data_IF_131200307852
#
_entry.id   IF_131200307852
#
_cell.length_a   1.000
_cell.length_b   1.000
_cell.length_c   1.000
_cell.angle_alpha   90.00
_cell.angle_beta   90.00
_cell.angle_gamma   90.00
#
_symmetry.space_group_name_H-M   'P 1'
#
loop_
_entity.id
_entity.type
_entity.pdbx_description
1 polymer ?
#
# COMPACT_ATOMS: atom_id res chain seq x y z
N UNK A 1 -5.62 1.48 -18.02
CA UNK A 1 -6.98 1.70 -16.83
C UNK A 1 -7.93 3.17 -16.93
N UNK A 2 -8.68 3.61 -17.16
CA UNK A 2 -9.54 4.50 -17.40
C UNK A 2 -9.44 5.07 -16.00
N UNK A 3 -9.10 6.25 -15.31
CA UNK A 3 -8.95 6.77 -14.35
C UNK A 3 -10.22 6.83 -13.67
N UNK A 4 -11.21 7.16 -14.18
CA UNK A 4 -12.50 7.20 -13.88
C UNK A 4 -13.30 6.52 -12.92
N UNK A 5 -12.60 5.24 -12.21
CA UNK A 5 -13.02 5.04 -10.73
C UNK A 5 -12.24 5.71 -9.94
N UNK A 6 -11.12 6.30 -9.83
CA UNK A 6 -10.31 6.77 -8.57
C UNK A 6 -11.34 8.65 -8.32
N UNK A 7 -11.74 8.70 -9.20
CA UNK A 7 -12.12 10.14 -8.99
C UNK A 7 -13.34 10.45 -7.84
N UNK A 8 -14.02 9.73 -8.23
CA UNK A 8 -15.84 9.95 -7.33
C UNK A 8 -15.00 9.82 -5.98
N UNK A 9 -15.00 8.49 -6.02
CA UNK A 9 -14.41 8.02 -4.35
C UNK A 9 -13.47 9.02 -3.48
N UNK A 10 -12.52 9.65 -4.15
CA UNK A 10 -11.77 10.17 -3.51
C UNK A 10 -11.92 12.09 -3.53
N UNK A 11 -12.47 12.18 -4.42
CA UNK A 11 -13.07 13.65 -3.59
C UNK A 11 -14.09 13.82 -2.70
N UNK A 12 -14.67 12.85 -2.54
CA UNK A 12 -15.14 13.06 -0.92
C UNK A 12 -14.16 13.31 -0.31
N UNK A 13 -13.52 12.48 -0.29
CA UNK A 13 -11.91 13.41 1.19
C UNK A 13 -11.22 14.38 0.98
N UNK A 14 -11.82 14.92 -0.29
CA UNK A 14 -11.03 16.25 -0.46
C UNK A 14 -11.47 17.28 0.32
N UNK A 15 -10.91 18.00 1.57
CA UNK A 15 -11.28 18.82 2.39
C UNK A 15 -11.78 18.42 3.92
N UNK A 16 -11.58 17.20 3.92
CA UNK A 16 -11.52 16.80 5.68
C UNK A 16 -10.42 17.60 6.00
N UNK A 17 -10.02 17.51 7.48
CA UNK A 17 -8.54 18.05 7.88
C UNK A 17 -7.60 16.97 7.90
N UNK A 18 -7.03 17.32 8.33
CA UNK A 18 -5.87 16.43 8.19
C UNK A 18 -5.85 15.45 9.65
N UNK A 19 -5.99 13.90 9.43
CA UNK A 19 -6.47 13.27 10.06
C UNK A 19 -5.34 12.64 10.85
N UNK A 20 -5.27 13.02 12.21
CA UNK A 20 -3.85 12.32 12.76
C UNK A 20 -3.97 10.31 12.77
N UNK A 21 -2.98 10.45 12.37
CA UNK A 21 -2.68 8.50 12.46
C UNK A 21 -2.60 7.81 13.42
N UNK A 22 -3.85 7.00 13.80
CA UNK A 22 -4.30 6.33 14.51
C UNK A 22 -3.11 5.19 15.43
N UNK A 23 -2.12 4.92 14.33
CA UNK A 23 -0.90 3.98 14.92
C UNK A 23 -1.80 2.56 14.64
N UNK A 24 -1.98 2.39 13.42
CA UNK A 24 -2.64 1.31 12.46
C UNK A 24 -1.08 0.83 11.43
N UNK A 25 -0.36 0.66 12.06
CA UNK A 25 1.27 -0.10 10.90
C UNK A 25 0.54 -1.06 9.41
N UNK A 26 -0.83 -1.39 9.41
CA UNK A 26 -1.10 -1.55 8.18
C UNK A 26 -1.59 -0.85 7.23
N UNK A 27 -1.88 0.56 7.91
CA UNK A 27 -1.89 1.52 6.79
C UNK A 27 -1.09 3.05 7.15
N UNK A 28 -0.14 3.06 6.83
CA UNK A 28 1.07 4.35 7.31
C UNK A 28 0.40 5.53 7.75
N UNK A 29 0.79 6.15 7.34
CA UNK A 29 0.36 7.45 7.52
C UNK A 29 0.44 8.35 6.14
N UNK A 30 -0.83 9.34 5.59
CA UNK A 30 -1.09 10.33 4.36
C UNK A 30 0.17 10.77 4.29
N UNK A 31 0.77 10.90 3.08
CA UNK A 31 1.64 11.97 3.64
C UNK A 31 1.01 13.20 3.56
N UNK A 32 1.76 14.24 3.75
CA UNK A 32 1.04 15.55 3.56
C UNK A 32 1.00 16.64 2.74
N UNK A 33 1.40 15.96 1.52
CA UNK A 33 0.60 16.49 0.26
C UNK A 33 -0.99 16.14 0.43
N UNK A 34 -1.03 14.98 0.55
CA UNK A 34 -2.28 14.28 0.53
C UNK A 34 -3.76 14.78 0.70
N UNK A 35 -3.27 16.02 2.12
CA UNK A 35 -3.97 17.05 2.87
C UNK A 35 -4.13 18.09 1.91
N UNK A 36 -3.21 18.60 1.34
CA UNK A 36 -2.84 20.13 0.12
C UNK A 36 -4.09 20.60 -0.90
N UNK A 37 -4.70 21.35 -0.96
CA UNK A 37 -5.37 22.16 -1.45
C UNK A 37 -5.29 22.24 -2.52
N UNK A 38 -3.69 22.41 -3.42
CA UNK A 38 -3.21 23.05 -4.61
C UNK A 38 -3.08 22.05 -5.66
N UNK A 39 -4.16 22.86 -6.84
CA UNK A 39 -4.69 22.28 -7.85
C UNK A 39 -3.01 21.68 -8.92
N UNK A 40 -3.14 21.10 -9.35
CA UNK A 40 -2.05 20.63 -10.35
C UNK A 40 -1.26 19.95 -9.40
N UNK A 41 -0.94 19.66 -7.96
CA UNK A 41 -0.19 19.19 -7.21
C UNK A 41 -0.48 17.70 -7.16
N UNK A 42 0.36 16.53 -6.64
CA UNK A 42 0.07 15.25 -6.56
C UNK A 42 -0.03 15.42 -5.20
N UNK A 43 -1.21 14.41 -4.80
CA UNK A 43 -1.76 13.93 -3.12
C UNK A 43 -0.57 13.30 -2.31
N UNK A 44 0.08 12.08 -3.49
CA UNK A 44 1.18 11.38 -2.95
C UNK A 44 2.55 12.25 -2.93
N UNK A 45 3.54 12.43 -4.02
CA UNK A 45 4.44 12.79 -3.80
C UNK A 45 4.67 14.64 -3.55
N UNK A 46 3.71 14.95 -3.63
CA UNK A 46 3.89 16.27 -3.79
C UNK A 46 4.07 17.06 -4.52
N UNK A 47 5.23 16.72 -5.66
CA UNK A 47 5.21 17.31 -7.08
C UNK A 47 4.18 17.73 -8.17
N UNK A 48 4.65 19.08 -8.93
CA UNK A 48 3.31 19.22 -10.01
C UNK A 48 3.14 18.44 -11.15
N UNK A 49 1.77 18.13 -11.24
CA UNK A 49 1.29 17.33 -12.40
C UNK A 49 1.82 18.25 -13.86
N UNK A 50 2.39 17.82 -14.82
CA UNK A 50 2.57 18.28 -16.11
C UNK A 50 2.18 17.85 -16.93
N UNK A 51 1.67 18.76 -18.20
CA UNK A 51 0.50 18.63 -19.13
C UNK A 51 1.71 18.22 -20.54
N UNK A 52 1.14 17.12 -21.11
CA UNK A 52 2.00 17.49 -22.94
C UNK A 52 2.97 18.61 -23.44
N UNK A 53 2.34 19.82 -23.14
CA UNK A 53 2.94 20.77 -23.49
C UNK A 53 3.74 21.46 -22.53
N UNK A 54 3.94 20.65 -21.63
CA UNK A 54 4.92 21.27 -20.31
C UNK A 54 4.62 22.33 -19.58
N UNK A 55 2.89 22.52 -19.45
CA UNK A 55 2.49 23.44 -18.45
C UNK A 55 1.79 22.09 -17.52
N UNK A 56 1.09 22.90 -16.24
CA UNK A 56 0.43 22.46 -15.03
C UNK A 56 -1.03 22.00 -15.77
N UNK A 57 -1.07 20.29 -15.22
CA UNK A 57 -2.22 19.94 -15.25
C UNK A 57 -3.06 19.93 -14.24
N UNK A 58 -3.39 21.31 -13.91
CA UNK A 58 -4.39 21.63 -12.67
C UNK A 58 -6.21 20.45 -12.50
N UNK A 59 -6.36 19.84 -13.60
CA UNK A 59 -7.68 18.85 -13.63
C UNK A 59 -7.00 17.70 -12.86
N UNK A 60 -5.74 17.48 -12.66
CA UNK A 60 -5.15 16.01 -12.23
C UNK A 60 -4.73 16.19 -11.12
N UNK A 61 -4.98 15.29 -9.41
CA UNK A 61 -4.52 15.89 -8.47
C UNK A 61 -3.05 14.41 -7.57
N UNK A 62 -3.13 13.20 -8.87
CA UNK A 62 -2.27 12.50 -9.13
C UNK A 62 -1.76 11.80 -10.49
N UNK A 63 0.04 11.85 -10.44
CA UNK A 63 0.30 11.26 -11.48
C UNK A 63 -0.42 9.68 -11.14
N UNK A 64 -0.07 9.09 -12.60
CA UNK A 64 -0.86 7.65 -12.80
C UNK A 64 -0.05 6.61 -11.28
N UNK A 65 1.53 6.68 -11.45
CA UNK A 65 2.09 5.49 -10.63
C UNK A 65 1.99 6.11 -9.13
N UNK A 66 1.77 7.00 -9.01
CA UNK A 66 1.16 7.59 -7.64
C UNK A 66 0.25 7.53 -6.94
N UNK A 67 -0.80 6.96 -7.47
CA UNK A 67 -2.46 6.68 -7.67
C UNK A 67 -2.05 5.57 -7.97
N UNK A 68 -1.37 3.97 -8.12
CA UNK A 68 -0.95 2.87 -8.18
C UNK A 68 -0.83 2.72 -6.92
N UNK A 69 0.64 3.67 -6.45
CA UNK A 69 1.33 3.09 -5.47
C UNK A 69 0.41 3.26 -4.02
N UNK A 70 -0.44 4.55 -4.13
CA UNK A 70 -1.61 4.35 -2.77
C UNK A 70 -2.52 3.74 -2.42
N UNK A 71 -3.07 3.15 -3.72
CA UNK A 71 -4.21 1.78 -3.80
C UNK A 71 -3.35 0.59 -3.27
N UNK A 72 -2.19 0.31 -4.03
CA UNK A 72 -1.33 -0.70 -3.72
C UNK A 72 -0.99 -0.93 -1.68
N UNK A 73 -0.60 0.50 -1.28
CA UNK A 73 -0.64 0.42 0.18
C UNK A 73 -1.72 0.82 1.34
N UNK A 74 -2.77 0.91 0.11
CA UNK A 74 -4.38 1.08 1.21
C UNK A 74 -5.25 -0.14 0.89
N UNK A 75 -5.08 -0.67 -0.35
CA UNK A 75 -5.78 -1.83 -0.94
C UNK A 75 -5.77 -2.94 -1.21
N UNK A 76 -6.08 -3.91 -0.29
CA UNK A 76 -5.63 -5.29 -0.37
C UNK A 76 -6.38 -5.51 -2.18
N UNK A 77 -7.01 -5.33 -2.55
CA UNK A 77 -7.77 -5.85 -3.81
C UNK A 77 -6.73 -5.51 -4.43
N UNK A 78 -6.22 -3.99 -4.64
CA UNK A 78 -5.20 -3.49 -5.74
C UNK A 78 -3.80 -4.59 -5.93
N UNK A 79 -3.43 -4.68 -4.82
CA UNK A 79 -2.12 -5.83 -4.17
C UNK A 79 -2.65 -7.13 -5.10
N UNK A 80 -3.43 -7.72 -4.89
CA UNK A 80 -3.77 -8.63 -5.81
C UNK A 80 -3.58 -8.51 -6.92
N UNK A 81 -4.46 -7.62 -8.03
CA UNK A 81 -4.42 -7.29 -9.18
C UNK A 81 -3.17 -7.01 -9.66
N UNK A 82 -2.44 -6.21 -8.84
CA UNK A 82 -1.10 -6.39 -9.42
C UNK A 82 -0.14 -7.42 -9.56
N UNK A 83 -0.08 -7.83 -7.98
CA UNK A 83 0.42 -9.39 -8.25
C UNK A 83 -0.09 -10.18 -8.98
N UNK A 84 -0.73 -10.26 -9.52
CA UNK A 84 -1.74 -11.27 -10.68
C UNK A 84 -0.87 -11.07 -12.07
N UNK A 85 -0.84 -9.52 -12.30
CA UNK A 85 -0.20 -8.82 -13.41
C UNK A 85 1.21 -9.36 -13.66
N UNK A 86 1.73 -9.29 -12.16
CA UNK A 86 3.49 -9.84 -12.51
C UNK A 86 3.61 -11.46 -12.48
N UNK A 87 2.91 -12.02 -11.23
CA UNK A 87 3.15 -13.35 -11.11
C UNK A 87 2.12 -14.72 -11.93
N UNK A 88 0.92 -13.82 -12.23
CA UNK A 88 -0.03 -14.54 -13.00
C UNK A 88 -0.85 -16.05 -11.93
N UNK A 89 -0.67 -15.66 -10.87
CA UNK A 89 -1.20 -16.83 -9.96
C UNK A 89 0.19 -17.69 -9.05
N UNK A 90 1.08 -17.68 -10.17
CA UNK A 90 2.67 -18.34 -9.87
C UNK A 90 2.84 -18.39 -8.01
N UNK A 91 3.14 -19.41 -7.72
CA UNK A 91 3.45 -19.23 -6.08
C UNK A 91 4.66 -18.87 -5.94
N UNK A 92 5.63 -18.16 -5.15
CA UNK A 92 6.25 -17.57 -5.52
C UNK A 92 7.90 -18.20 -4.98
N UNK A 93 7.27 -19.11 -3.85
CA UNK A 93 7.78 -20.33 -3.22
C UNK A 93 7.56 -21.70 -3.69
N UNK A 94 6.74 -22.24 -4.53
CA UNK A 94 6.96 -24.15 -5.06
C UNK A 94 6.33 -23.76 -6.45
N UNK A 95 6.18 -22.69 -6.98
CA UNK A 95 6.25 -22.52 -8.45
C UNK A 95 4.24 -22.55 -8.67
N UNK A 96 3.64 -23.51 -8.00
CA UNK A 96 2.06 -23.84 -8.23
C UNK A 96 1.73 -22.61 -8.91
N UNK A 97 1.09 -23.21 -10.16
CA UNK A 97 0.67 -22.33 -11.13
C UNK A 97 -1.10 -21.99 -11.06
N UNK A 98 -1.30 -23.34 -10.74
CA UNK A 98 -3.43 -23.80 -10.41
C UNK A 98 -3.71 -23.16 -8.82
N UNK A 99 -4.97 -22.84 -8.75
CA UNK A 99 -5.47 -23.15 -7.44
C UNK A 99 -6.08 -21.76 -6.71
N UNK A 100 -6.34 -21.52 -5.79
CA UNK A 100 -6.60 -20.30 -4.87
C UNK A 100 -4.69 -19.88 -4.07
N UNK A 101 -4.49 -18.63 -4.26
CA UNK A 101 -3.35 -17.81 -3.79
C UNK A 101 -3.87 -16.49 -2.87
N UNK A 102 -2.66 -16.32 -2.08
CA UNK A 102 -2.93 -15.44 -1.64
C UNK A 102 -2.04 -14.48 -1.68
N UNK A 103 -2.05 -12.98 -1.80
CA UNK A 103 -1.26 -11.89 -1.47
C UNK A 103 -0.65 -12.29 0.09
N UNK A 104 0.53 -12.01 0.28
CA UNK A 104 1.48 -12.03 1.12
C UNK A 104 2.66 -10.95 1.53
N UNK A 105 3.14 -10.19 2.17
CA UNK A 105 3.99 -9.76 2.62
C UNK A 105 5.57 -10.56 2.80
N UNK A 106 6.16 -10.21 2.12
CA UNK A 106 7.67 -11.38 2.43
C UNK A 106 8.37 -10.83 3.46
N UNK A 107 8.71 -9.83 3.87
CA UNK A 107 8.78 -9.51 5.40
C UNK A 107 7.07 -8.94 5.68
N UNK A 108 7.33 -9.24 6.88
CA UNK A 108 5.91 -9.11 7.98
C UNK A 108 5.36 -7.68 8.13
N UNK A 109 4.29 -7.07 7.64
CA UNK A 109 4.59 -5.57 8.31
C UNK A 109 4.25 -5.66 9.81
N UNK A 110 4.01 -6.71 10.62
CA UNK A 110 3.81 -6.66 11.88
C UNK A 110 5.12 -5.97 12.57
N UNK A 111 6.19 -5.70 11.85
CA UNK A 111 7.56 -5.27 12.10
C UNK A 111 7.28 -3.92 12.81
N UNK A 112 7.01 -3.25 11.67
CA UNK A 112 6.35 -1.81 11.55
C UNK A 112 5.44 -1.46 13.15
N UNK A 113 4.75 -2.59 13.84
CA UNK A 113 4.44 -2.38 14.68
C UNK A 113 4.92 -1.55 16.15
N UNK A 114 4.43 -0.34 16.51
CA UNK A 114 4.31 0.84 17.73
C UNK A 114 5.81 1.47 17.09
N UNK A 115 6.09 1.40 15.62
CA UNK A 115 6.71 2.44 15.02
C UNK A 115 6.46 3.97 15.29
N UNK A 116 7.34 4.97 15.47
CA UNK A 116 6.38 6.36 14.89
C UNK A 116 6.39 6.61 13.48
N UNK A 117 5.72 7.59 12.95
CA UNK A 117 5.51 7.69 11.46
C UNK A 117 6.81 7.95 10.83
N UNK A 118 7.65 8.54 11.67
CA UNK A 118 9.07 9.11 10.72
C UNK A 118 9.97 7.88 10.56
N UNK A 119 9.94 6.78 11.24
CA UNK A 119 10.12 5.56 11.34
C UNK A 119 10.15 4.63 10.86
N UNK A 120 9.07 4.53 10.46
CA UNK A 120 8.40 3.62 9.82
C UNK A 120 9.36 3.38 8.17
N UNK A 121 9.54 2.08 7.75
CA UNK A 121 10.36 1.65 6.39
C UNK A 121 9.04 1.68 5.12
N UNK A 122 8.86 2.26 4.89
CA UNK A 122 8.31 2.71 3.47
C UNK A 122 8.09 1.22 2.60
N UNK A 123 9.37 0.54 2.49
CA UNK A 123 9.86 -0.50 1.39
C UNK A 123 8.92 -1.67 1.84
N UNK A 124 8.25 -1.31 3.16
CA UNK A 124 7.69 -2.88 3.56
C UNK A 124 6.25 -3.35 2.94
N UNK A 125 5.97 -1.75 2.17
CA UNK A 125 4.32 -1.21 1.82
C UNK A 125 4.17 -1.38 -0.02
N UNK A 126 5.57 -1.62 -0.13
CA UNK A 126 5.74 -1.38 -2.01
C UNK A 126 5.76 -3.04 -2.73
N UNK A 127 4.92 -2.91 -3.47
CA UNK A 127 5.05 -4.18 -4.45
C UNK A 127 6.49 -4.85 -4.13
N UNK A 128 7.81 -4.28 -3.92
CA UNK A 128 8.84 -5.58 -3.70
C UNK A 128 8.77 -6.22 -2.64
N UNK A 129 7.74 -5.63 -1.61
CA UNK A 129 7.66 -6.81 -0.66
C UNK A 129 6.24 -7.24 -0.83
N UNK A 130 5.85 -7.11 -1.84
CA UNK A 130 4.57 -8.36 -2.12
C UNK A 130 5.04 -9.22 -2.57
N UNK A 131 3.94 -10.89 -2.21
CA UNK A 131 4.60 -11.90 -3.27
C UNK A 131 3.35 -12.47 -3.30
N UNK A 132 2.93 -13.75 -4.33
CA UNK A 132 2.13 -14.30 -4.50
C UNK A 132 2.25 -15.79 -3.87
N UNK A 133 1.14 -16.47 -2.82
CA UNK A 133 1.87 -18.01 -2.03
C UNK A 133 0.60 -18.70 -2.30
N UNK A 134 0.68 -19.56 -2.91
CA UNK A 134 -0.69 -20.76 -2.44
C UNK A 134 -1.13 -20.84 -1.03
N UNK A 135 -1.85 -21.68 -1.24
CA UNK A 135 -2.36 -21.63 0.29
C UNK A 135 -1.76 -22.45 1.23
N UNK A 136 -0.86 -23.33 0.94
CA UNK A 136 0.04 -24.41 1.80
C UNK A 136 1.75 -23.63 2.16
N UNK A 137 1.64 -23.11 1.36
CA UNK A 137 2.67 -22.29 1.66
C UNK A 137 2.74 -20.80 1.97
N UNK A 138 1.37 -20.40 1.88
CA UNK A 138 0.95 -18.93 3.14
C UNK A 138 0.57 -19.45 4.88
N UNK A 139 0.33 -20.97 4.42
CA UNK A 139 0.45 -21.21 6.14
C UNK A 139 1.67 -22.22 6.68
N UNK A 140 2.22 -22.56 5.81
CA UNK A 140 3.86 -22.89 6.33
C UNK A 140 4.41 -21.36 6.76
N UNK A 141 4.37 -20.45 6.35
CA UNK A 141 5.05 -19.05 6.31
C UNK A 141 4.52 -18.60 7.57
N UNK A 142 2.80 -18.19 7.35
CA UNK A 142 2.18 -17.89 8.74
C UNK A 142 2.44 -18.39 9.84
N UNK A 143 2.94 -20.02 10.14
CA UNK A 143 3.20 -20.50 10.96
C UNK A 143 4.72 -20.10 11.83
N UNK A 144 5.53 -19.97 10.74
CA UNK A 144 6.74 -19.52 11.19
C UNK A 144 7.60 -18.40 11.65
N UNK A 145 6.24 -17.85 11.41
CA UNK A 145 5.93 -16.02 12.02
C UNK A 145 5.41 -16.08 13.26
N UNK A 146 5.03 -16.48 14.03
CA UNK A 146 4.10 -17.13 15.13
C UNK A 146 5.06 -16.41 16.39
N UNK A 147 6.21 -16.92 16.43
CA UNK A 147 7.15 -16.38 17.54
C UNK A 147 7.47 -15.04 17.32
N UNK A 148 7.87 -14.93 16.01
CA UNK A 148 7.80 -13.29 15.89
C UNK A 148 6.65 -12.01 16.31
N UNK A 149 5.39 -12.57 15.33
CA UNK A 149 3.99 -12.12 16.03
C UNK A 149 3.64 -12.23 17.55
N UNK A 150 4.30 -13.35 18.37
CA UNK A 150 4.40 -13.23 19.84
C UNK A 150 5.12 -12.41 20.33
N UNK A 151 6.06 -12.16 20.53
CA UNK A 151 7.13 -11.23 20.90
C UNK A 151 6.78 -9.81 20.66
N UNK A 152 6.55 -9.55 19.32
CA UNK A 152 5.91 -8.28 18.94
C UNK A 152 4.84 -8.08 19.51
N UNK A 153 4.17 -8.77 19.72
CA UNK A 153 2.73 -8.26 20.46
C UNK A 153 2.86 -8.25 22.29
N UNK A 154 4.26 -9.11 22.57
CA UNK A 154 4.08 -8.89 24.00
C UNK A 154 5.03 -7.42 24.41
N UNK A 155 5.89 -6.92 23.57
CA UNK A 155 6.29 -5.82 23.59
C UNK A 155 5.28 -4.08 23.17
N UNK A 156 4.81 -4.39 21.96
CA UNK A 156 3.58 -3.63 21.80
C UNK A 156 2.45 -3.60 21.89
N UNK A 157 1.51 -4.26 22.33
CA UNK A 157 0.15 -5.16 22.54
C UNK A 157 -0.59 -4.64 23.70
N UNK A 158 -0.16 -4.19 25.16
CA UNK A 158 -0.52 -3.27 26.36
C UNK A 158 -0.80 -2.08 25.70
N UNK A 159 -2.02 -1.37 24.97
CA UNK A 159 -2.32 -0.55 24.66
C UNK A 159 -4.01 -0.76 24.95
#
# INVERSE_FOLDING_TARGET
MPLSRFGKKHERTFGKEKEEWDGDFRKPPKPESYWTKTKGQCRWCGFMINNDKGGINERRSWHEDCATLYMIVYHSREQRVQLNKRDKGKCNHCGKTNGKWHADHIRPLVEQKGLKPKDLDWSYYMMENLQTLCVKCHRKKTNSEVHLKKKIKARYGKK
#
